data_IF_696330781950
#
_entry.id   IF_696330781950
#
_cell.length_a   1.000
_cell.length_b   1.000
_cell.length_c   1.000
_cell.angle_alpha   90.00
_cell.angle_beta   90.00
_cell.angle_gamma   90.00
#
_symmetry.space_group_name_H-M   'P 1'
#
loop_
_entity.id
_entity.type
_entity.pdbx_description
1 polymer ?
#
# COMPACT_ATOMS: atom_id res chain seq x y z
N UNK A 1 13.18 -30.81 -23.98
CA UNK A 1 12.37 -30.56 -22.72
C UNK A 1 12.17 -28.96 -23.21
N UNK A 2 11.28 -28.09 -23.40
CA UNK A 2 11.60 -26.66 -23.91
C UNK A 2 11.39 -25.66 -22.30
N UNK A 3 12.68 -24.77 -21.93
CA UNK A 3 11.88 -24.51 -20.86
C UNK A 3 10.98 -23.76 -21.05
N UNK A 4 9.87 -23.38 -19.98
CA UNK A 4 8.59 -22.96 -20.04
C UNK A 4 9.37 -21.27 -19.43
N UNK A 5 8.44 -20.62 -19.57
CA UNK A 5 8.85 -18.62 -20.08
C UNK A 5 8.73 -18.47 -18.23
N UNK A 6 8.93 -17.65 -17.31
CA UNK A 6 9.33 -17.42 -16.20
C UNK A 6 7.53 -17.10 -15.92
N UNK A 7 7.16 -15.99 -16.78
CA UNK A 7 5.70 -15.52 -16.40
C UNK A 7 4.95 -16.49 -16.51
N UNK A 8 5.01 -17.55 -17.08
CA UNK A 8 3.85 -18.42 -16.91
C UNK A 8 3.73 -19.20 -15.84
N UNK A 9 5.70 -19.99 -15.25
CA UNK A 9 5.67 -20.13 -14.25
C UNK A 9 4.98 -19.54 -13.26
N UNK A 10 5.18 -18.29 -13.05
CA UNK A 10 4.78 -17.37 -11.41
C UNK A 10 3.15 -17.92 -11.75
N UNK A 11 2.10 -17.47 -12.80
CA UNK A 11 0.71 -18.28 -13.13
C UNK A 11 0.57 -19.16 -12.69
N UNK A 12 1.11 -20.29 -12.88
CA UNK A 12 1.31 -21.80 -12.53
C UNK A 12 1.38 -22.26 -11.23
N UNK A 13 2.00 -21.06 -10.72
CA UNK A 13 2.63 -20.80 -9.12
C UNK A 13 1.29 -20.58 -8.05
N UNK A 14 0.50 -19.21 -8.77
CA UNK A 14 -0.02 -18.99 -8.36
C UNK A 14 -1.88 -19.93 -8.27
N UNK A 15 -1.92 -20.02 -9.26
CA UNK A 15 -2.85 -21.35 -9.61
C UNK A 15 -2.63 -22.03 -8.75
N UNK A 16 -1.84 -22.63 -8.42
CA UNK A 16 -1.23 -24.21 -7.48
C UNK A 16 -1.32 -23.65 -6.13
N UNK A 17 -1.09 -22.38 -5.98
CA UNK A 17 -1.25 -21.65 -4.66
C UNK A 17 -2.55 -21.76 -3.75
N UNK A 18 -3.43 -20.98 -4.77
CA UNK A 18 -4.83 -20.87 -4.66
C UNK A 18 -5.39 -22.36 -4.43
N UNK A 19 -4.75 -22.96 -5.50
CA UNK A 19 -5.58 -24.62 -4.86
C UNK A 19 -5.16 -25.47 -4.00
N UNK A 20 -4.10 -25.39 -3.60
CA UNK A 20 -3.92 -25.69 -2.23
C UNK A 20 -4.36 -25.01 -1.41
N UNK A 21 -4.54 -23.68 -1.14
CA UNK A 21 -5.33 -23.35 -0.01
C UNK A 21 -6.53 -23.65 0.44
N UNK A 22 -7.94 -23.84 -1.26
CA UNK A 22 -9.14 -24.43 -0.96
C UNK A 22 -8.30 -25.74 -0.50
N UNK A 23 -7.62 -26.81 -1.01
CA UNK A 23 -8.02 -28.24 -0.18
C UNK A 23 -7.32 -27.82 1.43
N UNK A 24 -6.32 -27.34 1.61
CA UNK A 24 -5.67 -27.06 2.83
C UNK A 24 -7.27 -26.77 3.67
N UNK A 25 -7.89 -25.42 3.49
CA UNK A 25 -9.30 -25.68 4.08
C UNK A 25 -10.14 -26.36 4.39
N UNK A 26 -10.42 -27.22 3.11
CA UNK A 26 -11.49 -28.20 3.18
C UNK A 26 -10.92 -29.54 4.56
N UNK A 27 -9.20 -29.90 4.14
CA UNK A 27 -8.59 -31.07 4.84
C UNK A 27 -8.18 -30.85 6.19
N UNK A 28 -8.44 -29.59 6.60
CA UNK A 28 -8.28 -28.82 8.01
C UNK A 28 -6.51 -28.72 8.26
N UNK A 29 -5.53 -28.45 6.95
CA UNK A 29 -4.50 -28.56 7.13
C UNK A 29 -3.53 -27.02 7.11
N UNK A 30 -4.77 -26.14 7.45
CA UNK A 30 -4.76 -25.10 7.73
C UNK A 30 -3.29 -24.42 8.59
N UNK A 31 -2.76 -25.42 9.85
CA UNK A 31 -1.36 -25.47 10.55
C UNK A 31 -0.43 -25.89 9.78
N UNK A 32 -0.65 -26.67 9.01
CA UNK A 32 1.06 -27.19 8.21
C UNK A 32 1.46 -25.84 7.46
N UNK A 33 -0.19 -25.27 7.02
CA UNK A 33 0.15 -24.65 5.71
C UNK A 33 0.97 -23.21 6.46
N UNK A 34 0.71 -22.67 7.55
CA UNK A 34 1.04 -21.37 8.15
C UNK A 34 2.31 -21.93 9.14
N UNK A 35 2.77 -23.10 9.44
CA UNK A 35 4.40 -23.09 9.68
C UNK A 35 5.10 -23.43 8.53
N UNK A 36 5.01 -24.21 7.67
CA UNK A 36 5.89 -24.86 6.36
C UNK A 36 5.72 -24.32 5.48
N UNK A 37 4.45 -23.45 5.01
CA UNK A 37 4.53 -22.66 3.72
C UNK A 37 4.47 -21.46 3.02
N UNK A 38 4.08 -20.90 4.33
CA UNK A 38 3.83 -19.09 4.74
C UNK A 38 5.28 -18.56 4.92
N UNK A 39 5.89 -19.39 5.84
CA UNK A 39 7.64 -19.19 6.15
C UNK A 39 8.39 -18.80 4.25
N UNK A 40 8.01 -19.70 3.56
CA UNK A 40 8.36 -19.47 2.24
C UNK A 40 7.80 -17.80 1.61
N UNK A 41 6.96 -17.62 1.48
CA UNK A 41 6.31 -16.35 1.40
C UNK A 41 6.76 -15.02 1.88
N UNK A 42 6.78 -15.18 3.32
CA UNK A 42 7.89 -14.55 3.91
C UNK A 42 8.59 -14.09 3.63
N UNK A 43 10.00 -15.17 3.77
CA UNK A 43 10.85 -15.13 3.09
C UNK A 43 10.86 -14.37 1.38
N UNK A 44 10.48 -14.58 0.93
CA UNK A 44 10.46 -13.82 -0.30
C UNK A 44 10.02 -12.50 -0.42
N UNK A 45 9.18 -11.93 0.29
CA UNK A 45 8.86 -10.64 0.38
C UNK A 45 9.67 -10.10 1.17
N UNK A 46 10.23 -10.59 2.41
CA UNK A 46 11.29 -9.97 2.98
C UNK A 46 12.66 -9.76 1.65
N UNK A 47 13.03 -10.54 0.64
CA UNK A 47 13.74 -10.47 0.15
C UNK A 47 13.58 -9.32 -0.87
N UNK A 48 12.07 -9.25 -1.50
CA UNK A 48 11.48 -8.23 -2.37
C UNK A 48 11.79 -6.79 -1.75
N UNK A 49 11.30 -6.58 -0.51
CA UNK A 49 11.45 -5.35 0.30
C UNK A 49 12.72 -4.88 0.60
N UNK A 50 13.87 -5.79 0.75
CA UNK A 50 15.55 -5.33 0.98
C UNK A 50 15.77 -5.13 -0.22
N UNK A 51 15.25 -5.10 -1.55
CA UNK A 51 16.69 -4.95 -2.51
C UNK A 51 15.57 -3.22 -2.92
N UNK A 52 14.11 -3.64 -2.65
CA UNK A 52 13.35 -2.47 -3.45
C UNK A 52 13.89 -0.90 -2.84
N UNK A 53 14.26 -0.76 -1.56
CA UNK A 53 14.50 0.84 -0.69
C UNK A 53 15.69 1.36 -1.88
N UNK A 54 17.29 0.33 -1.44
CA UNK A 54 18.38 0.68 -2.20
C UNK A 54 18.42 0.91 -3.60
N UNK A 55 17.34 -0.05 -4.55
CA UNK A 55 17.32 0.17 -5.56
C UNK A 55 16.33 1.13 -6.38
N UNK A 56 15.45 2.10 -5.74
CA UNK A 56 15.07 2.77 -5.95
C UNK A 56 15.59 4.49 -5.74
N UNK A 57 16.81 4.03 -5.01
CA UNK A 57 17.89 5.55 -4.33
C UNK A 57 18.65 5.82 -5.58
N UNK A 58 19.56 4.28 -5.97
CA UNK A 58 20.70 4.63 -6.99
C UNK A 58 19.63 4.35 -8.49
N UNK A 59 18.76 3.91 -8.70
CA UNK A 59 17.90 4.31 -9.67
C UNK A 59 17.80 5.43 -10.06
N UNK A 60 16.84 6.11 -9.14
CA UNK A 60 16.51 7.40 -9.35
C UNK A 60 17.75 8.97 -9.51
N UNK A 61 18.79 8.56 -8.58
CA UNK A 61 19.76 9.12 -8.44
C UNK A 61 20.52 8.88 -9.82
N UNK A 62 21.23 7.35 -10.49
CA UNK A 62 21.78 7.62 -11.81
C UNK A 62 20.85 7.87 -13.00
N UNK A 63 19.28 7.75 -12.92
CA UNK A 63 18.05 8.31 -14.02
C UNK A 63 18.63 9.94 -13.98
N UNK A 64 18.46 10.81 -13.34
CA UNK A 64 18.76 12.04 -13.30
C UNK A 64 20.17 12.60 -12.96
N UNK A 65 21.45 11.89 -12.67
CA UNK A 65 22.54 12.33 -13.06
C UNK A 65 23.08 11.90 -14.74
N UNK A 66 22.07 11.47 -15.11
CA UNK A 66 22.35 10.92 -16.68
C UNK A 66 21.94 11.59 -17.30
N UNK A 67 21.21 12.72 -16.73
CA UNK A 67 21.15 14.25 -17.79
C UNK A 67 21.45 14.87 -18.14
N UNK A 68 21.85 15.53 -19.16
CA UNK A 68 22.16 17.02 -19.51
C UNK A 68 21.84 17.84 -19.27
N UNK A 69 20.41 18.15 -19.42
CA UNK A 69 19.66 19.05 -18.91
C UNK A 69 18.95 19.31 -18.28
N UNK A 70 18.95 20.04 -16.85
CA UNK A 70 17.75 20.01 -16.09
C UNK A 70 16.72 20.42 -16.01
N UNK A 71 16.42 21.48 -17.16
CA UNK A 71 15.20 21.97 -17.51
C UNK A 71 14.30 20.66 -18.06
N UNK A 72 14.95 20.12 -18.93
CA UNK A 72 14.48 18.53 -19.26
C UNK A 72 13.50 17.63 -17.83
N UNK A 73 14.55 17.81 -16.62
CA UNK A 73 13.36 17.21 -15.20
C UNK A 73 12.08 17.90 -14.91
N UNK A 74 12.26 19.07 -15.31
CA UNK A 74 10.59 19.59 -14.39
C UNK A 74 9.60 19.46 -15.61
N UNK A 75 9.85 19.46 -16.77
CA UNK A 75 9.03 19.02 -17.98
C UNK A 75 8.53 17.98 -17.75
N UNK A 76 9.75 16.55 -17.75
CA UNK A 76 8.76 14.91 -17.51
C UNK A 76 8.51 14.93 -16.49
N UNK A 77 8.41 15.71 -15.51
CA UNK A 77 7.64 15.23 -14.13
C UNK A 77 6.79 15.88 -14.25
N UNK A 78 6.14 17.38 -14.63
CA UNK A 78 4.96 17.54 -14.82
C UNK A 78 4.42 17.03 -15.84
N UNK A 79 4.60 16.45 -16.80
CA UNK A 79 4.02 15.50 -17.71
C UNK A 79 3.54 14.09 -17.29
N UNK A 80 4.49 13.59 -16.01
CA UNK A 80 4.09 12.31 -16.36
C UNK A 80 2.80 12.46 -14.80
N UNK A 81 3.29 13.66 -13.63
CA UNK A 81 1.91 14.16 -12.95
C UNK A 81 0.83 13.89 -13.57
N UNK A 82 1.03 14.73 -14.77
CA UNK A 82 -0.66 15.14 -15.71
C UNK A 82 -0.64 14.03 -16.00
N UNK A 83 -0.10 12.84 -16.74
CA UNK A 83 -0.41 11.73 -17.31
C UNK A 83 -0.90 10.83 -16.14
N UNK A 84 -0.35 10.39 -14.84
CA UNK A 84 -0.89 9.69 -13.48
C UNK A 84 -2.13 10.03 -13.32
N UNK A 85 -2.87 11.89 -13.53
CA UNK A 85 -3.74 12.40 -12.80
C UNK A 85 -4.82 11.94 -13.76
N UNK A 86 -4.75 12.04 -15.20
CA UNK A 86 -5.75 11.82 -15.73
C UNK A 86 -5.81 10.47 -15.92
N UNK A 87 -5.19 9.42 -15.67
CA UNK A 87 -5.43 8.12 -15.62
C UNK A 87 -6.06 7.23 -14.31
N UNK A 88 -5.73 8.20 -13.06
CA UNK A 88 -6.44 7.56 -12.11
C UNK A 88 -8.04 8.42 -12.05
N UNK A 89 -8.28 9.71 -12.41
CA UNK A 89 -9.57 10.42 -12.67
C UNK A 89 -10.34 9.30 -13.95
N UNK A 90 -9.83 8.89 -14.87
CA UNK A 90 -10.42 7.72 -15.25
C UNK A 90 -10.66 6.66 -14.77
N UNK A 91 -9.48 6.12 -14.61
CA UNK A 91 -9.96 4.93 -13.56
C UNK A 91 -10.79 4.88 -12.67
N UNK A 92 -11.02 5.81 -11.76
CA UNK A 92 -12.18 6.03 -10.17
C UNK A 92 -13.44 6.80 -11.27
N UNK A 93 -13.53 7.42 -12.39
CA UNK A 93 -14.61 7.27 -12.95
C UNK A 93 -15.44 6.03 -13.53
N UNK A 94 -14.36 5.03 -14.23
CA UNK A 94 -14.85 3.84 -14.29
C UNK A 94 -15.39 2.98 -13.57
N UNK A 95 -14.53 3.04 -12.26
CA UNK A 95 -14.37 2.16 -10.95
C UNK A 95 -15.93 2.94 -10.58
N UNK A 96 -16.27 4.25 -10.39
CA UNK A 96 -17.73 4.63 -9.57
C UNK A 96 -18.56 4.37 -10.86
N UNK A 97 -18.57 4.32 -12.30
CA UNK A 97 -19.56 4.32 -13.18
C UNK A 97 -19.97 2.31 -12.72
N UNK A 98 -18.79 1.69 -12.78
CA UNK A 98 -19.21 -0.32 -12.42
C UNK A 98 -20.30 -0.07 -11.81
N UNK A 99 -19.52 0.22 -10.01
CA UNK A 99 -20.34 0.80 -8.83
C UNK A 99 -21.91 0.78 -9.27
N UNK A 100 -22.16 2.15 -9.93
CA UNK A 100 -23.64 2.52 -9.88
C UNK A 100 -24.42 1.98 -10.52
N UNK A 101 -23.72 0.91 -12.04
CA UNK A 101 -24.10 -0.19 -12.45
C UNK A 101 -24.74 -1.73 -11.64
N UNK A 102 -23.77 -1.81 -11.11
CA UNK A 102 -24.06 -3.59 -10.76
C UNK A 102 -24.28 -3.56 -9.18
N UNK A 103 -24.28 -2.05 -8.58
CA UNK A 103 -25.02 -2.01 -7.25
C UNK A 103 -24.95 -3.31 -6.42
N UNK A 104 -23.02 -3.52 -5.97
CA UNK A 104 -22.97 -4.67 -5.44
C UNK A 104 -23.30 -5.25 -3.77
N UNK A 105 -24.05 -3.99 -3.34
CA UNK A 105 -24.01 -3.71 -1.67
C UNK A 105 -25.56 -4.00 -2.25
N UNK A 106 -26.63 -4.40 -2.87
CA UNK A 106 -28.14 -5.25 -2.86
C UNK A 106 -27.60 -6.87 -3.06
N UNK A 107 -26.70 -7.00 -3.57
CA UNK A 107 -26.40 -8.58 -3.56
C UNK A 107 -25.75 -9.07 -2.27
N UNK A 108 -26.05 -8.20 -1.26
CA UNK A 108 -25.81 -9.06 -0.01
C UNK A 108 -27.18 -9.68 0.96
N UNK A 109 -26.87 -10.33 1.55
CA UNK A 109 -28.32 -11.02 2.50
C UNK A 109 -27.98 -9.75 3.69
N UNK A 110 -30.01 -9.61 3.54
CA UNK A 110 -30.16 -8.57 4.39
C UNK A 110 -29.63 -8.94 6.20
N UNK A 111 -29.11 -10.26 6.80
CA UNK A 111 -28.53 -10.21 7.64
C UNK A 111 -27.33 -10.04 8.17
N UNK A 112 -26.35 -10.44 7.05
CA UNK A 112 -25.22 -9.79 6.45
C UNK A 112 -25.05 -8.21 7.03
N UNK A 113 -26.29 -7.47 6.34
CA UNK A 113 -26.07 -6.02 6.28
C UNK A 113 -26.25 -5.55 7.45
N UNK A 114 -27.59 -6.15 8.34
CA UNK A 114 -27.72 -5.85 9.32
C UNK A 114 -26.41 -5.99 10.63
N UNK A 115 -25.85 -7.35 10.19
CA UNK A 115 -24.38 -7.32 11.20
C UNK A 115 -23.24 -6.47 10.86
N UNK A 116 -23.24 -6.84 9.95
CA UNK A 116 -22.30 -5.44 9.26
C UNK A 116 -22.31 -3.75 9.67
N UNK A 117 -23.33 -2.84 10.04
CA UNK A 117 -24.69 -2.03 10.50
C UNK A 117 -24.34 -2.05 12.01
N UNK A 118 -24.50 -3.10 12.41
CA UNK A 118 -24.58 -3.03 13.79
C UNK A 118 -22.75 -3.00 14.14
N UNK A 119 -22.15 -3.49 13.87
CA UNK A 119 -20.46 -3.63 14.14
C UNK A 119 -20.07 -2.46 13.46
N UNK A 120 -20.46 -1.48 13.04
CA UNK A 120 -20.55 -0.06 12.31
C UNK A 120 -20.44 0.54 13.44
N UNK A 121 -21.85 0.86 14.07
CA UNK A 121 -22.14 1.34 15.00
C UNK A 121 -21.25 0.86 16.69
N UNK A 122 -21.70 0.02 16.72
CA UNK A 122 -20.93 -0.24 17.89
C UNK A 122 -19.01 0.25 18.12
N UNK A 123 -18.50 -0.08 16.69
CA UNK A 123 -17.16 0.49 16.84
C UNK A 123 -17.07 2.08 16.77
N UNK A 124 -18.26 3.20 16.19
CA UNK A 124 -18.22 4.53 16.08
C UNK A 124 -18.30 4.54 18.04
N UNK A 125 -19.08 4.16 18.67
CA UNK A 125 -19.50 3.95 20.03
C UNK A 125 -18.16 4.03 20.65
N UNK A 126 -17.44 3.03 20.65
CA UNK A 126 -16.01 2.66 20.94
C UNK A 126 -14.87 3.63 21.10
N UNK A 127 -15.88 4.40 19.56
CA UNK A 127 -14.50 6.00 19.68
C UNK A 127 -14.93 7.40 20.46
N UNK A 128 -15.32 6.87 21.57
CA UNK A 128 -15.73 7.77 22.81
C UNK A 128 -16.50 9.47 21.69
N UNK A 129 -16.77 9.82 21.08
CA UNK A 129 -17.62 10.65 20.21
C UNK A 129 -16.67 11.21 19.15
N UNK A 130 -15.57 10.95 18.99
CA UNK A 130 -14.48 11.25 17.91
C UNK A 130 -14.98 11.40 16.59
N UNK A 131 -16.34 10.40 16.26
CA UNK A 131 -16.72 9.76 15.34
C UNK A 131 -18.46 10.10 15.22
N UNK A 132 -19.12 10.52 14.16
CA UNK A 132 -20.32 10.34 13.81
C UNK A 132 -20.68 9.76 13.27
N UNK A 133 -21.96 9.32 13.27
CA UNK A 133 -23.08 8.09 11.98
C UNK A 133 -23.01 9.20 11.08
N UNK A 134 -22.63 8.68 9.79
CA UNK A 134 -22.90 9.32 8.72
C UNK A 134 -24.43 9.70 7.91
N UNK A 135 -25.19 8.91 8.61
CA UNK A 135 -26.44 8.91 7.94
C UNK A 135 -27.36 8.68 9.15
N UNK A 136 -28.56 9.18 9.00
CA UNK A 136 -29.81 9.00 10.33
C UNK A 136 -30.45 7.73 10.58
N UNK A 137 -29.36 6.54 10.20
CA UNK A 137 -29.96 5.33 10.90
C UNK A 137 -28.96 4.93 11.66
N UNK A 138 -30.65 4.04 12.49
CA UNK A 138 -29.40 3.94 14.35
C UNK A 138 -30.51 2.13 14.68
N UNK A 139 -29.56 1.41 14.22
CA UNK A 139 -30.07 0.12 14.29
C UNK A 139 -29.72 -0.48 15.79
N UNK A 140 -28.66 -0.01 16.51
CA UNK A 140 -28.56 -0.11 17.85
C UNK A 140 -29.83 0.22 18.74
N UNK A 141 -30.51 1.22 18.44
CA UNK A 141 -31.64 1.42 19.28
C UNK A 141 -33.23 0.92 19.19
N UNK A 142 -33.28 -0.23 18.26
CA UNK A 142 -33.76 -0.69 17.60
C UNK A 142 -34.18 -1.76 17.85
N UNK A 143 -35.48 -2.14 18.88
CA UNK A 143 -35.81 -3.58 19.92
C UNK A 143 -35.54 -4.75 18.73
N UNK A 144 -36.03 -4.39 17.23
CA UNK A 144 -36.07 -5.49 16.89
C UNK A 144 -34.73 -6.27 16.18
N UNK A 145 -33.73 -5.75 16.23
CA UNK A 145 -32.52 -6.47 16.10
C UNK A 145 -31.35 -6.26 17.37
N UNK A 146 -31.83 -6.70 18.47
CA UNK A 146 -32.13 -6.86 20.06
C UNK A 146 -30.98 -8.17 20.05
N UNK A 147 -31.38 -9.78 19.61
CA UNK A 147 -31.01 -10.46 19.40
C UNK A 147 -29.31 -10.53 18.78
N UNK A 148 -29.36 -10.05 17.22
CA UNK A 148 -28.07 -9.97 16.48
C UNK A 148 -26.65 -9.02 17.57
N UNK A 149 -28.11 -7.83 17.98
CA UNK A 149 -27.00 -6.67 19.30
C UNK A 149 -26.35 -7.63 20.28
N UNK A 150 -26.72 -8.51 20.81
CA UNK A 150 -26.55 -9.29 22.32
C UNK A 150 -25.30 -10.56 21.27
N UNK A 151 -25.56 -11.06 20.49
CA UNK A 151 -24.79 -12.02 20.18
C UNK A 151 -23.17 -11.22 19.48
N UNK A 152 -23.07 -10.34 18.68
CA UNK A 152 -22.27 -9.30 18.50
C UNK A 152 -21.37 -8.53 19.42
N UNK A 153 -22.12 -7.73 20.85
CA UNK A 153 -21.64 -7.13 21.12
C UNK A 153 -21.08 -8.11 22.15
N UNK A 154 -21.06 -9.56 21.95
CA UNK A 154 -20.17 -10.37 23.13
C UNK A 154 -19.13 -11.21 22.02
N UNK A 155 -19.34 -11.04 20.99
CA UNK A 155 -17.92 -11.24 20.06
C UNK A 155 -16.74 -10.25 19.86
N UNK A 156 -17.25 -9.43 19.56
CA UNK A 156 -16.41 -7.67 19.50
C UNK A 156 -16.10 -7.21 20.40
N UNK A 157 -16.34 -7.38 22.09
CA UNK A 157 -15.40 -7.57 23.06
C UNK A 157 -13.98 -8.90 23.32
N UNK A 158 -14.17 -9.98 22.40
CA UNK A 158 -13.39 -10.28 22.59
C UNK A 158 -12.07 -10.17 21.28
N UNK A 159 -12.10 -9.25 20.33
CA UNK A 159 -11.39 -9.27 19.10
C UNK A 159 -10.69 -7.70 18.93
N UNK A 160 -11.34 -6.63 20.17
CA UNK A 160 -10.92 -5.58 19.83
C UNK A 160 -9.35 -4.90 20.67
N UNK A 161 -8.61 -6.18 20.81
CA UNK A 161 -7.29 -5.86 21.38
C UNK A 161 -6.27 -5.16 20.79
N UNK A 162 -6.26 -5.47 19.30
CA UNK A 162 -5.25 -5.43 18.77
C UNK A 162 -4.99 -5.03 17.10
N UNK A 163 -6.21 -4.30 16.60
CA UNK A 163 -5.58 -4.51 15.26
C UNK A 163 -6.64 -3.19 14.58
N UNK A 164 -7.40 -2.25 15.62
CA UNK A 164 -8.76 -1.35 14.90
C UNK A 164 -8.24 0.02 15.72
N UNK A 165 -7.09 0.32 16.67
CA UNK A 165 -7.57 1.09 17.31
C UNK A 165 -5.87 2.28 17.16
N UNK A 166 -5.13 1.52 16.04
CA UNK A 166 -4.03 2.64 15.54
C UNK A 166 -4.29 2.92 13.81
N UNK A 167 -5.42 3.04 13.28
CA UNK A 167 -5.57 3.42 12.50
C UNK A 167 -6.31 4.55 11.78
N UNK A 168 -6.86 5.27 13.10
CA UNK A 168 -7.87 5.85 12.79
C UNK A 168 -7.90 7.03 13.94
N UNK A 169 -6.85 7.20 14.89
CA UNK A 169 -6.66 7.90 16.29
C UNK A 169 -5.77 9.12 16.15
N UNK A 170 -5.24 9.17 15.09
CA UNK A 170 -4.13 10.34 14.25
C UNK A 170 -4.83 10.65 12.67
N UNK A 171 -6.04 10.82 12.45
CA UNK A 171 -6.31 11.13 11.66
C UNK A 171 -6.32 12.82 12.04
N UNK A 172 -5.40 13.36 12.69
CA UNK A 172 -5.70 15.06 12.68
C UNK A 172 -6.30 15.33 11.58
N UNK A 173 -6.45 16.43 11.37
CA UNK A 173 -7.25 17.45 10.28
C UNK A 173 -5.86 18.08 9.29
N UNK A 174 -4.90 17.48 8.90
CA UNK A 174 -4.01 17.31 7.59
C UNK A 174 -4.62 18.40 6.97
N UNK A 175 -4.17 19.42 7.22
CA UNK A 175 -4.65 20.36 6.04
C UNK A 175 -4.75 20.29 5.08
N UNK A 176 -4.49 20.69 3.48
CA UNK A 176 -4.51 20.37 2.21
C UNK A 176 -3.01 20.65 1.72
N UNK A 177 -2.18 21.16 2.56
CA UNK A 177 -0.41 21.14 2.59
C UNK A 177 0.22 19.76 2.89
N UNK A 178 -0.67 18.91 3.47
CA UNK A 178 0.24 18.36 4.41
C UNK A 178 0.48 17.40 3.72
N UNK A 179 0.39 16.69 2.91
CA UNK A 179 0.82 16.03 1.40
C UNK A 179 2.60 16.30 0.69
N UNK A 180 2.16 18.02 0.90
CA UNK A 180 3.63 18.28 0.10
C UNK A 180 4.67 18.30 2.04
N UNK A 181 4.32 18.71 3.33
CA UNK A 181 5.00 18.44 3.99
C UNK A 181 5.69 17.19 4.38
N UNK A 182 4.94 16.29 4.09
CA UNK A 182 5.21 15.00 3.82
C UNK A 182 6.13 14.43 3.42
N UNK A 183 6.24 15.11 1.82
CA UNK A 183 6.97 14.80 1.03
C UNK A 183 8.75 15.15 1.30
N UNK A 184 8.94 15.70 2.03
CA UNK A 184 10.33 16.37 2.82
C UNK A 184 10.17 15.68 3.78
N UNK A 185 11.43 15.06 4.16
CA UNK A 185 11.40 13.82 5.86
C UNK A 185 12.50 15.04 6.51
N UNK A 186 11.66 14.99 7.94
CA UNK A 186 13.00 15.51 8.81
C UNK A 186 14.05 15.16 8.79
N UNK A 187 14.09 13.65 8.42
CA UNK A 187 15.92 13.23 8.19
C UNK A 187 15.92 12.37 7.29
N UNK A 188 16.81 12.32 6.54
CA UNK A 188 17.55 11.77 5.50
C UNK A 188 17.52 9.92 6.14
N UNK A 189 18.52 9.59 7.22
CA UNK A 189 18.83 8.42 7.07
C UNK A 189 17.58 7.94 7.82
N UNK A 190 16.64 8.45 8.33
CA UNK A 190 15.41 8.02 9.00
C UNK A 190 14.71 7.29 7.86
N UNK A 191 13.96 8.28 6.75
CA UNK A 191 13.47 8.19 5.67
C UNK A 191 14.08 6.82 4.80
N UNK A 192 15.41 6.32 4.64
CA UNK A 192 16.17 5.17 4.00
C UNK A 192 15.67 4.04 4.72
N UNK A 193 15.64 3.93 6.38
CA UNK A 193 15.67 2.74 7.06
C UNK A 193 14.14 2.02 6.96
N UNK A 194 13.48 2.88 6.64
CA UNK A 194 11.87 2.51 6.33
C UNK A 194 11.41 2.19 4.89
N UNK A 195 10.95 0.98 4.94
CA UNK A 195 9.97 0.75 3.57
C UNK A 195 8.51 1.70 3.61
N UNK A 196 7.62 2.33 4.33
CA UNK A 196 7.10 2.77 4.25
C UNK A 196 7.39 4.36 3.90
N UNK A 197 8.63 4.83 3.75
CA UNK A 197 8.37 6.43 3.55
C UNK A 197 9.46 6.52 1.59
N UNK A 198 8.68 5.57 1.59
CA UNK A 198 8.92 5.44 -0.30
C UNK A 198 8.98 6.95 -0.92
N UNK A 199 7.82 8.13 -0.61
CA UNK A 199 8.44 9.17 -1.10
C UNK A 199 9.02 10.29 -0.23
N UNK A 200 9.63 10.10 0.50
CA UNK A 200 10.64 10.82 0.98
C UNK A 200 11.54 10.40 0.24
N UNK A 201 12.04 9.06 0.44
CA UNK A 201 13.50 8.45 -0.02
C UNK A 201 12.90 8.64 -2.16
N UNK A 202 11.94 8.87 -2.50
CA UNK A 202 12.33 9.72 -3.73
C UNK A 202 12.41 11.09 -3.88
N UNK A 203 12.39 11.91 -2.94
CA UNK A 203 12.37 12.93 -2.94
C UNK A 203 13.74 13.32 -2.58
N UNK A 204 14.49 12.80 -1.80
CA UNK A 204 15.82 12.79 -1.30
C UNK A 204 16.50 12.20 -2.92
N UNK A 205 16.52 11.05 -3.19
CA UNK A 205 16.74 10.56 -4.33
C UNK A 205 17.23 11.93 -5.36
N UNK A 206 15.50 12.25 -5.76
CA UNK A 206 15.52 13.35 -6.88
C UNK A 206 16.42 14.56 -6.03
N UNK A 207 15.93 15.10 -4.98
CA UNK A 207 16.90 16.28 -5.01
C UNK A 207 18.70 15.63 -4.63
N UNK A 208 19.16 14.57 -4.59
CA UNK A 208 20.14 14.39 -4.74
C UNK A 208 20.74 14.16 -5.70
N UNK A 209 20.36 13.72 -6.51
CA UNK A 209 20.40 14.00 -8.12
C UNK A 209 20.64 14.87 -9.08
N UNK A 210 19.64 15.51 -8.76
CA UNK A 210 19.83 17.08 -9.23
C UNK A 210 20.97 17.91 -8.50
N UNK A 211 21.10 18.01 -7.01
CA UNK A 211 22.20 18.34 -6.68
C UNK A 211 23.69 18.21 -7.25
N UNK A 212 23.76 16.45 -7.86
CA UNK A 212 24.95 16.53 -8.22
C UNK A 212 25.24 17.21 -9.64
N UNK A 213 23.97 17.63 -10.48
CA UNK A 213 24.00 18.33 -12.08
C UNK A 213 24.97 19.93 -11.36
N UNK A 214 24.66 20.44 -10.22
CA UNK A 214 25.20 21.58 -9.58
C UNK A 214 26.03 21.56 -9.77
N UNK A 215 26.87 20.38 -8.95
CA UNK A 215 28.96 20.26 -9.03
C UNK A 215 29.49 20.53 -10.16
N UNK A 216 30.56 20.73 -10.30
CA UNK A 216 31.70 20.67 -11.21
C UNK A 216 31.85 18.93 -11.72
N UNK A 217 31.49 18.54 -12.75
CA UNK A 217 31.72 17.29 -13.54
C UNK A 217 33.26 16.22 -13.17
N UNK A 218 34.07 17.19 -12.58
CA UNK A 218 35.31 16.41 -11.87
C UNK A 218 35.05 15.80 -10.67
N UNK A 219 34.06 16.42 -9.50
CA UNK A 219 33.87 16.60 -8.31
C UNK A 219 32.91 15.14 -8.49
N UNK A 220 31.61 15.89 -9.67
CA UNK A 220 30.66 15.08 -9.37
C UNK A 220 30.66 13.11 -9.73
N UNK A 221 31.54 13.25 -11.36
CA UNK A 221 31.50 11.30 -11.33
C UNK A 221 32.09 10.97 -10.89
N UNK A 222 32.92 10.48 -10.05
CA UNK A 222 33.13 9.59 -8.93
C UNK A 222 31.99 8.73 -8.25
N UNK A 223 31.05 9.88 -7.71
CA UNK A 223 29.98 9.75 -7.15
C UNK A 223 28.94 9.00 -7.57
N UNK A 224 28.46 9.56 -9.18
CA UNK A 224 27.32 9.41 -9.84
C UNK A 224 28.23 7.44 -10.46
N UNK A 225 29.41 7.14 -11.04
CA UNK A 225 30.28 6.18 -10.83
C UNK A 225 29.66 5.16 -10.02
N UNK A 226 29.58 5.34 -8.83
CA UNK A 226 29.57 4.49 -7.53
C UNK A 226 27.87 4.61 -7.86
N UNK A 227 26.85 5.50 -8.10
CA UNK A 227 25.97 5.36 -7.93
C UNK A 227 25.38 4.57 -8.79
N UNK A 228 25.47 3.97 -10.03
CA UNK A 228 25.35 3.34 -11.19
C UNK A 228 26.03 1.90 -11.10
N UNK A 229 26.93 1.82 -10.62
CA UNK A 229 27.72 0.65 -10.00
C UNK A 229 26.33 0.02 -9.00
N UNK A 230 26.17 0.76 -8.17
CA UNK A 230 25.16 0.35 -6.89
C UNK A 230 23.91 -0.39 -7.90
N UNK A 231 23.33 0.74 -8.43
CA UNK A 231 22.32 0.37 -9.12
C UNK A 231 22.50 -1.24 -9.73
N UNK A 232 23.75 -1.31 -10.54
CA UNK A 232 23.67 -2.51 -11.52
C UNK A 232 23.93 -3.83 -10.27
N UNK A 233 24.43 -3.53 -9.23
CA UNK A 233 24.18 -4.61 -8.14
C UNK A 233 22.97 -5.13 -7.84
N UNK A 234 22.18 -4.40 -7.56
CA UNK A 234 20.46 -4.51 -6.89
C UNK A 234 19.80 -4.67 -8.47
N UNK A 235 20.28 -4.75 -9.72
CA UNK A 235 19.51 -4.95 -10.69
C UNK A 235 19.74 -6.64 -10.66
N UNK A 236 20.91 -6.84 -10.55
CA UNK A 236 21.40 -7.74 -11.00
C UNK A 236 20.97 -9.40 -9.63
N UNK A 237 20.73 -8.26 -8.34
CA UNK A 237 19.89 -9.00 -7.43
C UNK A 237 18.63 -9.83 -7.60
#
# INVERSE_FOLDING_TARGET
>A
MKKLPLYLKIIFGLALGILWAFLSTQFGWNKFTLDWIDPFGMIFIKCLKFIAVPLVIFSIISGIAGMKDINSLGRIGAKTIFAYLITTILAVGVGIFLVNFIKPGEMLDEEKRIENRIQYELWVSDQNGSVQIADDKRFLDDPKYSSYIKEKTKSSRINNNDKITSGLTSKKDNGPLQFIIDIVPDNMFAALSSNKLMLQIIFISVFFGMALLFIEETKAQPVIQFVIGANEVFLKM
#
